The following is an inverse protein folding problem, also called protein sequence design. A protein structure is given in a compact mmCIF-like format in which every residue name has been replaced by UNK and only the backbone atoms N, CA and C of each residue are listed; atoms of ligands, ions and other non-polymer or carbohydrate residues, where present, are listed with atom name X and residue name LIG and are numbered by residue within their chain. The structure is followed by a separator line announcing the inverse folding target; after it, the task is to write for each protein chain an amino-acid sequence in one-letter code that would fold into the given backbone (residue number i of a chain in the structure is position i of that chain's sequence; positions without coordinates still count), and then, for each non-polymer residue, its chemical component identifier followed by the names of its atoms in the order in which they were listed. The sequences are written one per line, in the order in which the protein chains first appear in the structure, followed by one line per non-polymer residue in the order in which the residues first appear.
data_IF_720689663001
#
_entry.id   IF_720689663001
#
_cell.length_a   1.000
_cell.length_b   1.000
_cell.length_c   1.000
_cell.angle_alpha   90.00
_cell.angle_beta   90.00
_cell.angle_gamma   90.00
#
_symmetry.space_group_name_H-M   'P 1'
#
loop_
_entity.id
_entity.type
_entity.pdbx_description
1 polymer ?
#
# COMPACT_ATOMS: atom_id res chain seq x y z
N UNK A 1 -6.10 -13.47 -15.12
CA UNK A 1 -5.86 -14.67 -15.77
C UNK A 1 -5.85 -15.99 -14.09
N UNK A 2 -5.06 -15.78 -13.35
CA UNK A 2 -5.68 -17.07 -11.95
C UNK A 2 -6.91 -17.55 -11.81
N UNK A 3 -7.82 -16.57 -11.65
CA UNK A 3 -9.10 -16.86 -11.73
C UNK A 3 -9.80 -17.92 -12.33
N UNK A 4 -9.55 -17.25 -13.92
CA UNK A 4 -9.93 -17.98 -15.05
C UNK A 4 -9.34 -19.50 -15.06
N UNK A 5 -7.89 -19.49 -14.99
CA UNK A 5 -7.23 -20.83 -14.64
C UNK A 5 -8.10 -22.30 -13.87
N UNK A 6 -8.11 -21.52 -12.77
CA UNK A 6 -8.95 -22.00 -11.51
C UNK A 6 -10.14 -22.47 -11.91
N UNK A 7 -11.09 -21.62 -12.03
CA UNK A 7 -12.69 -21.75 -12.43
C UNK A 7 -12.32 -22.63 -13.69
N UNK A 8 -11.45 -23.18 -14.58
CA UNK A 8 -11.58 -24.15 -15.77
C UNK A 8 -10.78 -25.15 -15.31
N UNK A 9 -10.70 -25.69 -13.75
CA UNK A 9 -10.06 -27.13 -13.27
C UNK A 9 -8.52 -27.00 -13.19
N UNK A 10 -8.13 -26.15 -13.47
CA UNK A 10 -6.83 -25.78 -13.25
C UNK A 10 -5.78 -25.72 -12.32
N UNK A 11 -4.53 -26.40 -12.26
CA UNK A 11 -4.03 -25.86 -10.91
C UNK A 11 -2.62 -24.99 -11.32
N UNK A 12 -2.48 -23.74 -10.06
CA UNK A 12 -1.10 -22.83 -10.76
C UNK A 12 -0.21 -23.20 -9.23
N UNK A 13 0.51 -23.83 -9.80
CA UNK A 13 1.97 -24.55 -8.93
C UNK A 13 3.03 -23.67 -8.58
N UNK A 14 3.95 -23.40 -8.17
CA UNK A 14 4.87 -22.59 -8.24
C UNK A 14 6.47 -23.88 -7.80
N UNK A 15 6.94 -23.60 -8.84
CA UNK A 15 8.19 -24.66 -8.94
C UNK A 15 9.29 -23.60 -8.58
N UNK A 16 10.14 -23.92 -7.71
CA UNK A 16 11.10 -22.81 -7.36
C UNK A 16 12.22 -23.66 -8.01
N UNK A 17 12.20 -24.40 -8.94
CA UNK A 17 13.52 -24.46 -9.43
C UNK A 17 13.94 -23.51 -10.98
N UNK A 18 12.38 -22.89 -11.82
CA UNK A 18 12.72 -22.02 -12.58
C UNK A 18 13.11 -20.76 -11.96
N UNK A 19 14.04 -20.37 -12.49
CA UNK A 19 14.70 -19.54 -11.99
C UNK A 19 14.46 -18.05 -13.23
N UNK A 20 14.07 -16.75 -12.56
CA UNK A 20 13.75 -15.63 -13.32
C UNK A 20 14.74 -14.83 -12.96
N UNK A 21 15.08 -13.56 -13.88
CA UNK A 21 15.58 -12.27 -13.53
C UNK A 21 14.89 -11.02 -13.99
N UNK A 22 14.37 -10.77 -13.17
CA UNK A 22 13.08 -9.23 -13.39
C UNK A 22 14.19 -7.69 -14.18
N UNK A 23 14.82 -7.76 -15.21
CA UNK A 23 15.35 -6.87 -15.61
C UNK A 23 14.44 -5.08 -15.77
N UNK A 24 13.60 -5.50 -14.51
CA UNK A 24 12.67 -3.83 -14.89
C UNK A 24 14.00 -3.07 -14.13
N UNK A 25 13.92 -2.00 -14.79
CA UNK A 25 14.68 -0.68 -14.65
C UNK A 25 13.38 0.16 -13.75
N UNK A 26 13.77 0.29 -12.10
CA UNK A 26 12.85 1.28 -11.17
C UNK A 26 13.25 2.58 -11.53
N UNK A 27 12.21 3.44 -11.62
CA UNK A 27 12.22 4.74 -11.15
C UNK A 27 11.61 5.15 -10.04
N UNK A 28 11.80 6.43 -9.26
CA UNK A 28 9.87 6.56 -8.56
C UNK A 28 9.15 7.01 -8.96
N UNK A 29 9.12 7.41 -10.18
CA UNK A 29 7.32 8.14 -10.62
C UNK A 29 7.16 6.24 -11.65
N UNK A 30 8.13 5.40 -12.12
CA UNK A 30 7.21 4.66 -13.03
C UNK A 30 6.89 3.47 -11.64
N UNK A 31 7.59 3.23 -10.37
CA UNK A 31 6.92 2.35 -9.28
C UNK A 31 5.94 3.23 -8.93
N UNK A 32 5.56 4.09 -8.33
CA UNK A 32 4.05 4.84 -8.04
C UNK A 32 3.41 4.43 -9.21
N UNK A 33 3.30 4.91 -10.85
CA UNK A 33 2.30 4.82 -11.55
C UNK A 33 2.22 3.39 -11.82
N UNK A 34 2.90 1.85 -11.17
CA UNK A 34 3.07 1.07 -11.67
C UNK A 34 2.08 0.52 -10.64
N UNK A 35 2.42 0.91 -9.09
CA UNK A 35 1.86 0.38 -8.34
C UNK A 35 0.44 0.83 -8.17
N UNK A 36 -0.07 1.97 -8.20
CA UNK A 36 -1.52 2.83 -8.14
C UNK A 36 -2.14 2.30 -9.23
N UNK A 37 -1.82 2.02 -10.91
CA UNK A 37 -2.81 1.76 -12.14
C UNK A 37 -2.71 0.57 -11.91
N UNK A 38 -1.70 -0.02 -11.96
CA UNK A 38 -1.17 -1.39 -12.73
C UNK A 38 -0.97 -2.50 -11.19
N UNK A 39 -1.61 -2.36 -9.69
CA UNK A 39 -1.70 -2.90 -8.83
C UNK A 39 -2.67 -2.43 -7.88
N UNK A 40 -2.74 -1.46 -7.00
CA UNK A 40 -3.31 -1.03 -5.95
C UNK A 40 -4.76 -1.09 -6.82
N UNK A 41 -4.87 -0.20 -7.65
CA UNK A 41 -6.31 0.37 -8.27
C UNK A 41 -7.14 -1.57 -8.67
N UNK A 42 -6.72 -2.07 -9.79
CA UNK A 42 -7.29 -3.44 -9.96
C UNK A 42 -7.34 -4.19 -8.99
N UNK A 43 -5.96 -4.64 -7.78
CA UNK A 43 -6.43 -5.23 -7.08
C UNK A 43 -7.79 -5.20 -5.90
N UNK A 44 -7.72 -3.54 -5.74
CA UNK A 44 -8.43 -3.02 -4.57
C UNK A 44 -10.30 -3.40 -5.17
N UNK A 45 -10.40 -2.96 -6.46
CA UNK A 45 -11.64 -3.29 -7.59
C UNK A 45 -11.73 -4.78 -6.94
N UNK A 46 -10.95 -6.10 -7.42
CA UNK A 46 -11.23 -6.94 -7.46
C UNK A 46 -11.27 -7.54 -6.28
N UNK A 47 -10.64 -7.49 -4.90
CA UNK A 47 -11.18 -7.54 -3.69
C UNK A 47 -12.74 -7.06 -3.36
N UNK A 48 -12.89 -5.82 -3.52
CA UNK A 48 -14.26 -5.49 -3.83
C UNK A 48 -15.94 -6.27 -4.43
N UNK A 49 -15.13 -6.37 -5.12
CA UNK A 49 -16.21 -6.96 -6.29
C UNK A 49 -16.16 -8.41 -5.96
N UNK A 50 -15.45 -9.18 -5.77
CA UNK A 50 -15.11 -10.80 -5.68
C UNK A 50 -14.97 -11.56 -4.29
N UNK A 51 -13.75 -11.16 -3.66
CA UNK A 51 -13.67 -11.47 -1.91
C UNK A 51 -14.36 -11.19 -1.05
N UNK A 52 -14.86 -9.88 -1.18
CA UNK A 52 -15.38 -9.04 -0.12
C UNK A 52 -14.44 -8.73 0.38
N UNK A 53 -14.36 -7.38 1.52
CA UNK A 53 -12.99 -6.61 2.46
C UNK A 53 -13.10 -7.62 3.59
N UNK A 54 -11.82 -8.95 3.20
CA UNK A 54 -11.83 -9.60 4.19
C UNK A 54 -10.62 -9.31 5.02
N UNK A 55 -10.25 -9.38 6.39
CA UNK A 55 -9.33 -8.75 7.20
C UNK A 55 -7.95 -9.48 6.52
N UNK A 56 -7.39 -9.30 5.84
CA UNK A 56 -5.95 -10.48 5.19
C UNK A 56 -4.84 -9.34 5.08
N UNK A 57 -3.93 -9.75 4.78
CA UNK A 57 -2.47 -8.88 4.87
C UNK A 57 -1.86 -8.05 4.49
N UNK A 58 -3.15 -7.23 3.35
CA UNK A 58 -3.01 -5.92 2.90
C UNK A 58 -4.37 -5.05 3.28
N UNK A 59 -5.12 -5.44 4.11
CA UNK A 59 -6.79 -4.76 4.72
C UNK A 59 -6.89 -5.24 6.32
N UNK A 60 -5.59 -5.59 7.24
CA UNK A 60 -5.66 -5.78 8.36
C UNK A 60 -6.34 -4.50 9.03
N UNK A 61 -6.39 -4.81 9.95
CA UNK A 61 -6.78 -3.98 11.17
C UNK A 61 -5.20 -3.06 11.56
N UNK A 62 -4.34 -3.76 11.73
CA UNK A 62 -2.88 -3.02 11.75
C UNK A 62 -2.56 -2.43 10.84
N UNK A 63 -2.64 -3.03 9.35
CA UNK A 63 -2.28 -2.19 8.40
C UNK A 63 -3.54 -1.11 8.11
N UNK A 64 -4.75 -0.41 8.56
CA UNK A 64 -5.78 -0.01 8.54
C UNK A 64 -5.16 1.21 9.13
N UNK A 65 -4.56 0.74 10.51
CA UNK A 65 -4.07 2.02 11.71
C UNK A 65 -2.80 2.56 11.19
N UNK A 66 -1.57 1.79 10.68
CA UNK A 66 -0.95 2.26 10.43
C UNK A 66 -1.04 3.13 9.14
N UNK A 67 -1.92 3.24 8.66
CA UNK A 67 -2.05 4.08 6.85
C UNK A 67 -3.48 5.08 7.84
N UNK A 68 -3.84 5.15 8.82
CA UNK A 68 -4.49 6.23 9.38
C UNK A 68 -3.33 7.39 9.52
N UNK A 69 -2.57 6.18 11.00
CA UNK A 69 -1.24 7.11 11.41
C UNK A 69 -0.57 8.06 10.08
N UNK A 70 -0.20 7.31 8.87
CA UNK A 70 0.40 7.26 7.97
C UNK A 70 0.00 9.24 7.79
N UNK A 71 -1.42 8.79 7.17
CA UNK A 71 -2.36 10.27 6.72
C UNK A 71 -2.49 10.81 7.65
N UNK A 72 -2.34 11.38 8.87
CA UNK A 72 -2.82 11.89 9.94
C UNK A 72 -0.99 13.01 10.08
N UNK A 73 -0.24 11.85 9.74
CA UNK A 73 1.43 12.53 9.76
C UNK A 73 1.52 13.34 8.75
N UNK A 74 1.16 12.71 7.64
CA UNK A 74 1.28 13.74 6.38
C UNK A 74 0.45 14.98 7.01
N UNK A 75 -0.81 15.07 6.95
CA UNK A 75 -1.76 16.15 7.20
C UNK A 75 -0.54 17.23 8.29
N UNK A 76 -0.48 16.73 9.33
CA UNK A 76 0.08 17.33 10.61
C UNK A 76 1.55 17.70 9.82
N UNK A 77 2.10 17.58 9.07
CA UNK A 77 3.21 17.86 8.45
C UNK A 77 3.19 19.14 7.25
N UNK A 78 2.20 18.95 6.57
CA UNK A 78 1.67 20.14 5.64
C UNK A 78 0.56 21.10 6.58
N UNK A 79 0.61 21.02 7.67
CA UNK A 79 -0.03 21.74 8.49
C UNK A 79 0.37 22.93 9.00
N UNK A 80 2.33 22.27 9.29
CA UNK A 80 3.32 23.10 10.26
C UNK A 80 3.35 24.14 9.88
N UNK A 81 3.81 24.47 8.22
CA UNK A 81 3.86 26.11 8.09
C UNK A 81 2.84 27.31 8.50
N UNK A 82 1.58 26.71 9.02
CA UNK A 82 0.75 27.51 9.18
C UNK A 82 0.47 27.79 10.67
N UNK A 83 1.00 26.68 11.16
CA UNK A 83 0.87 26.29 12.86
C UNK A 83 1.60 26.04 13.36
N UNK A 84 2.96 26.00 13.91
CA UNK A 84 4.39 25.68 14.29
C UNK A 84 4.21 24.93 15.60
N UNK A 85 3.26 25.13 16.41
CA UNK A 85 2.45 24.82 17.44
C UNK A 85 1.96 23.50 16.79
N UNK A 86 2.25 22.95 16.62
CA UNK A 86 1.64 21.21 15.90
C UNK A 86 3.10 20.56 15.93
N UNK A 87 3.91 21.18 16.20
CA UNK A 87 5.43 20.37 16.12
C UNK A 87 5.52 19.08 17.45
N UNK A 88 4.76 19.24 18.33
CA UNK A 88 4.95 18.05 18.87
C UNK A 88 3.93 17.11 18.56
N UNK A 89 2.96 17.18 17.85
CA UNK A 89 1.93 16.36 17.42
C UNK A 89 2.78 15.78 15.77
N UNK A 90 3.95 16.66 15.34
CA UNK A 90 4.08 15.72 13.97
C UNK A 90 5.40 14.82 14.58
N UNK A 91 5.80 15.00 15.59
CA UNK A 91 6.95 14.38 16.27
C UNK A 91 6.63 13.33 16.90
N UNK A 92 5.60 13.40 17.26
CA UNK A 92 4.11 12.27 18.18
C UNK A 92 4.38 10.92 17.14
N UNK A 93 3.35 11.46 15.83
CA UNK A 93 2.84 10.82 15.04
C UNK A 93 3.93 9.98 14.55
N UNK A 94 5.31 10.52 13.74
CA UNK A 94 6.59 9.86 13.35
C UNK A 94 7.03 9.34 14.38
N UNK A 95 7.39 9.11 16.05
CA UNK A 95 7.67 8.23 16.56
C UNK A 95 6.52 6.79 16.48
N UNK A 96 5.30 7.34 16.47
CA UNK A 96 4.60 6.05 16.56
C UNK A 96 4.47 5.31 15.69
N UNK A 97 4.71 6.09 14.13
CA UNK A 97 4.80 5.35 12.78
C UNK A 97 6.06 4.41 12.20
N UNK A 98 7.29 4.70 13.41
CA UNK A 98 8.43 4.17 13.93
C UNK A 98 8.07 3.13 14.42
N UNK A 99 7.41 3.22 15.84
CA UNK A 99 6.76 1.87 16.45
C UNK A 99 6.08 0.51 15.81
N UNK A 100 5.07 1.27 15.38
CA UNK A 100 4.56 0.61 14.50
C UNK A 100 5.00 -0.24 13.41
N UNK A 101 6.26 0.04 12.71
CA UNK A 101 6.79 -0.35 12.19
C UNK A 101 8.23 -0.95 12.22
N UNK A 102 8.43 -1.11 13.41
CA UNK A 102 9.49 -1.19 13.87
C UNK A 102 10.37 -2.04 13.85
N UNK A 103 9.73 -3.41 13.08
CA UNK A 103 10.73 -4.79 12.68
C UNK A 103 11.10 -4.52 11.44
N UNK A 104 10.38 -3.27 10.58
CA UNK A 104 10.50 -2.90 9.19
C UNK A 104 11.74 -1.95 9.12
N UNK A 105 11.16 -1.14 9.96
CA UNK A 105 12.51 -0.31 10.26
C UNK A 105 13.85 -0.66 10.97
N UNK A 106 13.80 -1.78 11.42
CA UNK A 106 15.51 -2.45 12.02
C UNK A 106 15.71 -3.36 10.81
N UNK A 107 14.94 -3.95 9.80
CA UNK A 107 15.36 -4.88 8.44
C UNK A 107 16.04 -4.17 7.81
N UNK A 108 15.34 -2.75 7.43
CA UNK A 108 16.03 -1.54 6.53
C UNK A 108 17.35 -1.18 7.47
N UNK A 109 17.25 -0.75 8.55
CA UNK A 109 18.62 -0.66 8.94
C UNK A 109 19.67 -1.54 9.25
N UNK A 110 19.51 -2.46 9.12
CA UNK A 110 20.27 -3.52 9.13
C UNK A 110 20.93 -4.07 7.94
N UNK A 111 20.23 -3.56 6.72
CA UNK A 111 20.66 -3.83 5.06
C UNK A 111 20.66 -2.81 4.49
N UNK A 112 20.93 -1.61 5.00
CA UNK A 112 21.36 -0.27 4.43
C UNK A 112 21.41 0.96 5.10
N UNK A 113 21.53 0.91 6.64
CA UNK A 113 21.70 1.60 7.36
C UNK A 113 20.59 2.71 7.48
N UNK A 114 21.27 3.96 8.22
CA UNK A 114 20.60 4.57 9.26
C UNK A 114 19.51 5.58 8.03
N UNK A 115 20.54 5.75 7.43
CA UNK A 115 19.95 7.08 5.84
C UNK A 115 18.95 6.04 5.31
N UNK A 116 19.19 4.91 4.77
CA UNK A 116 18.28 4.09 3.90
C UNK A 116 17.19 4.02 4.33
N UNK A 117 17.27 3.31 5.94
CA UNK A 117 15.83 3.18 6.71
C UNK A 117 15.22 4.76 6.60
N UNK A 118 15.54 5.60 7.04
CA UNK A 118 15.04 6.97 7.47
C UNK A 118 14.42 7.22 5.60
N UNK A 119 14.53 7.32 4.95
CA UNK A 119 14.57 7.42 3.61
C UNK A 119 13.20 6.59 3.02
N UNK A 120 13.36 5.24 3.56
CA UNK A 120 12.94 4.30 3.24
C UNK A 120 11.46 4.50 3.62
N UNK A 121 11.30 4.29 5.12
CA UNK A 121 10.23 4.69 5.83
C UNK A 121 9.54 5.89 5.65
N UNK A 122 10.20 7.13 5.17
CA UNK A 122 9.53 8.16 4.80
C UNK A 122 8.51 7.66 3.53
N UNK A 123 9.68 7.01 2.40
CA UNK A 123 8.72 6.68 0.76
C UNK A 123 7.37 6.00 1.72
N UNK A 124 7.86 5.13 2.91
CA UNK A 124 6.51 4.10 3.26
C UNK A 124 5.26 5.00 4.00
N UNK A 125 5.30 6.26 4.22
CA UNK A 125 4.41 6.75 4.52
C UNK A 125 3.21 7.18 3.41
N UNK A 126 4.05 7.56 2.72
CA UNK A 126 3.75 7.90 1.17
C UNK A 126 2.89 6.70 0.26
N UNK A 127 3.56 5.52 0.02
CA UNK A 127 2.90 4.37 -0.15
C UNK A 127 1.91 3.98 0.98
N UNK A 128 1.36 4.00 1.90
CA UNK A 128 0.06 4.02 3.17
C UNK A 128 -0.52 5.04 2.33
N UNK A 129 -0.92 6.10 2.59
CA UNK A 129 -1.74 7.42 2.29
C UNK A 129 -2.11 6.54 0.48
N UNK A 130 -1.56 6.78 -0.40
CA UNK A 130 -1.73 6.46 -1.85
C UNK A 130 -2.42 4.66 -1.72
N UNK A 131 -2.24 3.82 -1.41
CA UNK A 131 -2.58 3.06 -1.08
C UNK A 131 -4.05 2.80 -0.66
N UNK A 132 -4.28 3.18 0.57
CA UNK A 132 -5.50 3.58 1.47
C UNK A 132 -6.59 4.58 0.19
N UNK A 133 -5.85 5.52 -0.30
CA UNK A 133 -6.89 6.72 -1.20
C UNK A 133 -7.52 5.98 -2.51
N UNK A 134 -5.99 5.38 -2.79
CA UNK A 134 -6.67 4.34 -3.67
C UNK A 134 -7.67 3.09 -3.85
N UNK A 135 -7.79 2.44 -2.73
CA UNK A 135 -8.97 1.75 -2.08
C UNK A 135 -9.91 2.46 -1.50
N UNK A 136 -10.19 3.19 -1.30
CA UNK A 136 -11.22 4.20 -1.11
C UNK A 136 -11.42 4.67 -2.21
N UNK A 137 -10.85 5.28 -3.18
CA UNK A 137 -11.60 5.12 -4.59
C UNK A 137 -12.35 3.99 -5.00
N UNK A 138 -11.79 3.32 -4.80
CA UNK A 138 -12.69 2.13 -5.23
C UNK A 138 -13.91 1.35 -4.49
N UNK A 139 -13.98 1.74 -3.17
CA UNK A 139 -15.10 1.62 -2.56
C UNK A 139 -16.23 2.65 -3.10
N UNK A 140 -15.90 4.04 -3.12
CA UNK A 140 -16.72 4.94 -3.52
C UNK A 140 -16.94 4.76 -5.21
N UNK A 141 -16.50 4.06 -5.76
CA UNK A 141 -16.84 3.89 -7.59
C UNK A 141 -17.63 2.60 -7.23
N UNK A 142 -17.39 1.69 -6.32
CA UNK A 142 -18.04 0.73 -6.21
C UNK A 142 -19.74 0.83 -5.74
N UNK A 143 -19.70 1.61 -4.22
CA UNK A 143 -20.93 1.79 -3.44
C UNK A 143 -21.69 2.63 -4.24
N UNK A 144 -21.31 3.82 -4.58
CA UNK A 144 -21.25 5.23 -5.03
C UNK A 144 -22.20 5.41 -6.22
N UNK A 145 -20.87 4.84 -6.98
CA UNK A 145 -20.85 5.21 -8.53
C UNK A 145 -21.50 3.30 -8.85
N UNK A 146 -21.76 2.68 -8.57
CA UNK A 146 -22.26 1.76 -9.14
C UNK A 146 -21.35 0.91 -9.77
N UNK A 147 -20.25 1.81 -10.53
CA UNK A 147 -19.29 0.88 -11.16
C UNK A 147 -18.73 -0.50 -10.67
N UNK A 148 -18.98 -1.37 -10.85
CA UNK A 148 -19.07 -3.18 -10.48
C UNK A 148 -18.47 -3.44 -11.16
N UNK A 149 -17.96 -3.23 -12.66
CA UNK A 149 -17.44 -3.91 -13.57
C UNK A 149 -16.45 -3.77 -14.37
N UNK A 150 -15.60 -2.85 -14.39
CA UNK A 150 -14.21 -2.10 -14.60
C UNK A 150 -13.26 -3.74 -15.22
N UNK A 151 -13.07 -4.68 -14.70
CA UNK A 151 -12.33 -5.78 -14.94
C UNK A 151 -12.19 -6.60 -15.86
N UNK A 152 -13.68 -6.31 -15.99
CA UNK A 152 -14.17 -7.41 -17.07
C UNK A 152 -13.23 -8.89 -17.01
N UNK A 153 -13.80 -8.77 -15.38
CA UNK A 153 -12.95 -10.54 -15.35
C UNK A 153 -14.27 -11.18 -15.10
N UNK A 154 -15.00 -11.94 -15.83
CA UNK A 154 -16.01 -12.55 -15.82
C UNK A 154 -16.11 -13.75 -14.64
#
# INVERSE_FOLDING_TARGET
LGYRIRRAGGRIVLDPTLHGKHLKVWTPTNAIHTDIFRRALPWSRLMIAREGVANDLNTSHGEKLKAAVAGLLILSVLALPFALALWPVVTGLAGLALVLNWDFARFLYRNGGAAFAVRALAYHQFYYVYSAAAFVWCLFEYHVLGIRNRLHVP
#
